data_IF_836842836808
#
_entry.id   IF_836842836808
#
_cell.length_a   1.000
_cell.length_b   1.000
_cell.length_c   1.000
_cell.angle_alpha   90.00
_cell.angle_beta   90.00
_cell.angle_gamma   90.00
#
_symmetry.space_group_name_H-M   'P 1'
#
loop_
_entity.id
_entity.type
_entity.pdbx_description
1 polymer ?
#
# COMPACT_ATOMS: atom_id res chain seq x y z
N UNK A 1 6.52 -21.65 16.22
CA UNK A 1 5.98 -21.49 15.49
C UNK A 1 6.32 -20.51 14.76
N UNK A 2 7.04 -19.90 13.78
CA UNK A 2 7.73 -18.50 12.96
C UNK A 2 6.59 -18.58 12.07
N UNK A 3 5.70 -16.91 12.26
CA UNK A 3 4.86 -16.75 10.92
C UNK A 3 5.23 -16.71 10.11
N UNK A 4 4.80 -17.35 9.10
CA UNK A 4 5.15 -17.13 7.57
C UNK A 4 4.77 -15.71 7.75
N UNK A 5 6.09 -14.56 7.01
CA UNK A 5 5.75 -13.48 7.17
C UNK A 5 4.78 -13.45 5.75
N UNK A 6 3.69 -13.45 5.28
CA UNK A 6 3.06 -12.88 4.48
C UNK A 6 2.96 -11.50 4.38
N UNK A 7 3.98 -10.59 3.85
CA UNK A 7 4.16 -9.00 3.73
C UNK A 7 3.12 -8.98 2.56
N UNK A 8 1.95 -8.72 2.74
CA UNK A 8 0.62 -8.80 1.68
C UNK A 8 0.82 -7.20 1.07
N UNK A 9 1.04 -7.25 -0.20
CA UNK A 9 1.47 -6.23 -1.33
C UNK A 9 0.41 -5.56 -1.53
N UNK A 10 0.15 -4.55 -1.68
CA UNK A 10 -1.40 -3.80 -2.05
C UNK A 10 -1.11 -3.08 -3.73
N UNK A 11 -1.26 -3.18 -4.73
CA UNK A 11 -0.85 -1.85 -5.69
C UNK A 11 -1.67 -0.93 -6.03
N UNK A 12 -1.41 0.04 -5.61
CA UNK A 12 -2.33 0.97 -5.61
C UNK A 12 -2.23 2.12 -6.28
N UNK A 13 -2.89 1.66 -8.24
CA UNK A 13 -3.00 2.54 -8.83
C UNK A 13 -3.81 4.67 -8.77
N UNK A 14 -2.86 5.44 -9.28
CA UNK A 14 -3.64 6.82 -8.57
C UNK A 14 -2.98 7.00 -7.32
N UNK A 15 -2.37 6.49 -6.66
CA UNK A 15 -1.96 6.49 -5.28
C UNK A 15 -1.19 7.39 -4.55
N UNK A 16 -0.76 8.32 -5.87
CA UNK A 16 0.12 9.98 -5.06
C UNK A 16 -0.40 11.00 -4.82
N UNK A 17 -1.88 10.95 -5.46
CA UNK A 17 -2.48 12.05 -4.53
C UNK A 17 -4.26 11.81 -4.39
N UNK A 18 -5.05 13.15 -3.55
CA UNK A 18 -5.93 12.78 -3.23
C UNK A 18 -6.66 11.50 -3.05
N UNK A 19 -7.64 10.60 -2.89
CA UNK A 19 -8.25 9.63 -2.69
C UNK A 19 -7.27 8.62 -2.71
N UNK A 20 -6.58 8.51 -3.87
CA UNK A 20 -5.62 7.26 -3.72
C UNK A 20 -4.46 7.48 -3.00
N UNK A 21 -4.03 8.58 -2.56
CA UNK A 21 -2.77 8.66 -1.64
C UNK A 21 -3.58 8.72 0.03
N UNK A 22 -4.89 8.65 0.30
CA UNK A 22 -5.59 8.71 1.75
C UNK A 22 -5.64 6.64 2.03
N UNK A 23 -6.19 5.93 0.26
CA UNK A 23 -6.23 4.74 0.88
C UNK A 23 -4.84 4.37 0.85
N UNK A 24 -3.49 4.52 0.56
CA UNK A 24 -2.07 4.49 0.37
C UNK A 24 -1.98 4.07 1.70
N UNK A 25 -2.32 5.16 2.46
CA UNK A 25 -2.11 5.17 4.10
C UNK A 25 -2.72 4.73 4.87
N UNK A 26 -4.12 4.39 4.36
CA UNK A 26 -4.49 3.27 5.55
C UNK A 26 -4.19 1.56 5.26
N UNK A 27 -4.06 1.19 4.15
CA UNK A 27 -3.31 0.56 3.67
C UNK A 27 -2.05 0.11 3.97
N UNK A 28 -1.09 0.94 4.54
CA UNK A 28 0.30 1.18 4.94
C UNK A 28 -0.10 0.77 6.68
N UNK A 29 -1.01 1.37 7.34
CA UNK A 29 -1.38 0.76 8.35
C UNK A 29 -2.20 -0.11 8.92
N UNK A 30 -2.82 -0.87 7.80
CA UNK A 30 -3.31 -2.38 8.32
C UNK A 30 -2.00 -3.61 8.08
N UNK A 31 -0.91 -2.54 7.66
CA UNK A 31 0.16 -3.37 7.84
C UNK A 31 0.52 -4.08 6.47
N UNK A 32 0.24 -3.46 5.14
CA UNK A 32 0.48 -3.72 4.18
C UNK A 32 1.69 -3.15 3.47
N UNK A 33 2.23 -3.69 2.39
CA UNK A 33 3.50 -3.44 1.93
C UNK A 33 2.78 -2.52 0.77
N UNK A 34 2.77 -1.21 0.27
CA UNK A 34 1.65 -0.21 -0.30
C UNK A 34 3.09 0.00 -1.63
N UNK A 35 2.55 -0.30 -3.06
CA UNK A 35 3.41 -0.27 -4.20
C UNK A 35 2.42 1.38 -4.91
N UNK A 36 3.07 2.28 -5.34
CA UNK A 36 2.40 2.98 -6.07
C UNK A 36 3.40 3.21 -7.62
N UNK A 37 2.38 3.58 -8.48
CA UNK A 37 3.32 3.69 -9.37
C UNK A 37 2.85 5.90 -9.45
N UNK A 38 4.03 6.41 -9.48
CA UNK A 38 3.54 8.17 -10.22
C UNK A 38 4.45 8.33 -11.29
N UNK A 39 3.18 8.99 -12.09
CA UNK A 39 3.64 9.08 -13.19
C UNK A 39 3.29 10.51 -13.49
N UNK A 40 4.48 11.52 -13.03
CA UNK A 40 4.60 13.04 -12.93
C UNK A 40 4.89 13.60 -14.37
#
# INVERSE_FOLDING_TARGET
MTAANSNTVAIVTGGSKGIGRAICGELARAGYYVVINYMG
#
